data_IF_021938304642
#
_entry.id   IF_021938304642
#
_cell.length_a   1.000
_cell.length_b   1.000
_cell.length_c   1.000
_cell.angle_alpha   90.00
_cell.angle_beta   90.00
_cell.angle_gamma   90.00
#
_symmetry.space_group_name_H-M   'P 1'
#
loop_
_entity.id
_entity.type
_entity.pdbx_description
1 polymer ?
#
# COMPACT_ATOMS: atom_id res chain seq x y z
N UNK A 1 -2.32 -1.82 -20.71
CA UNK A 1 -2.08 -1.74 -19.31
C UNK A 1 -3.19 -1.78 -18.19
N UNK A 2 -4.32 -1.67 -17.99
CA UNK A 2 -5.09 -2.43 -17.01
C UNK A 2 -4.84 -3.77 -17.49
N UNK A 3 -4.75 -4.85 -18.16
CA UNK A 3 -4.06 -6.22 -17.38
C UNK A 3 -2.84 -6.27 -16.64
N UNK A 4 -2.11 -5.03 -16.90
CA UNK A 4 -0.52 -4.81 -15.94
C UNK A 4 -1.23 -4.39 -14.74
N UNK A 5 -1.78 -3.70 -14.56
CA UNK A 5 -2.30 -2.94 -13.20
C UNK A 5 -3.22 -4.09 -12.38
N UNK A 6 -3.71 -4.72 -13.01
CA UNK A 6 -4.59 -5.96 -12.09
C UNK A 6 -3.71 -6.86 -11.98
N UNK A 7 -2.37 -6.98 -12.45
CA UNK A 7 -1.51 -8.14 -11.98
C UNK A 7 -0.53 -7.36 -10.75
N UNK A 8 -0.18 -6.26 -10.78
CA UNK A 8 0.20 -5.72 -10.16
C UNK A 8 -0.54 -5.04 -8.70
N UNK A 9 -2.05 -5.68 -9.00
CA UNK A 9 -2.93 -5.34 -7.50
C UNK A 9 -2.52 -6.52 -6.77
N UNK A 10 -2.61 -7.55 -7.80
CA UNK A 10 -2.85 -9.01 -7.10
C UNK A 10 -1.38 -9.42 -6.19
N UNK A 11 -0.40 -8.83 -7.30
CA UNK A 11 1.05 -8.79 -6.42
C UNK A 11 1.21 -8.61 -5.14
N UNK A 12 0.82 -7.02 -4.91
CA UNK A 12 0.70 -6.19 -3.98
C UNK A 12 -0.23 -6.49 -2.78
N UNK A 13 -1.28 -7.39 -2.83
CA UNK A 13 -1.87 -8.25 -1.69
C UNK A 13 -1.06 -9.34 -0.97
N UNK A 14 -0.75 -10.22 -2.44
CA UNK A 14 -0.27 -11.37 -1.91
C UNK A 14 1.19 -11.69 -1.46
N UNK A 15 1.98 -10.55 -2.02
CA UNK A 15 3.90 -10.42 -1.02
C UNK A 15 3.35 -9.72 -0.09
N UNK A 16 3.02 -8.84 0.20
CA UNK A 16 3.15 -8.15 1.53
C UNK A 16 2.24 -9.41 2.74
N UNK A 17 1.04 -9.61 1.93
CA UNK A 17 0.14 -10.79 3.15
C UNK A 17 0.93 -12.12 3.56
N UNK A 18 1.66 -12.41 2.35
CA UNK A 18 3.00 -13.72 2.76
C UNK A 18 3.49 -13.64 3.44
N UNK A 19 4.25 -12.32 3.92
CA UNK A 19 5.42 -11.96 4.52
C UNK A 19 4.52 -12.27 6.31
N UNK A 20 3.34 -11.03 5.98
CA UNK A 20 2.42 -10.89 7.12
C UNK A 20 1.80 -12.25 8.03
N UNK A 21 1.69 -13.02 7.21
CA UNK A 21 1.54 -14.74 7.63
C UNK A 21 2.14 -15.31 8.42
N UNK A 22 3.58 -15.49 7.52
CA UNK A 22 4.73 -15.73 7.98
C UNK A 22 5.03 -15.49 9.21
N UNK A 23 4.84 -13.81 9.69
CA UNK A 23 5.41 -13.30 10.75
C UNK A 23 4.53 -13.38 12.18
N UNK A 24 3.00 -13.64 11.77
CA UNK A 24 2.23 -14.41 12.73
C UNK A 24 2.40 -15.80 13.07
N UNK A 25 2.75 -16.46 11.83
CA UNK A 25 2.54 -18.05 12.29
C UNK A 25 4.06 -18.25 13.36
N UNK A 26 4.74 -17.53 13.02
CA UNK A 26 6.48 -17.63 14.19
C UNK A 26 6.27 -16.63 15.42
N UNK A 27 5.38 -16.04 15.38
CA UNK A 27 4.71 -15.13 16.63
C UNK A 27 3.43 -15.73 17.21
N UNK A 28 2.85 -16.74 17.45
CA UNK A 28 1.67 -17.10 17.68
C UNK A 28 0.69 -16.36 17.52
N UNK A 29 0.40 -15.46 16.38
CA UNK A 29 -0.67 -15.17 16.09
C UNK A 29 -0.23 -13.19 16.67
N UNK A 30 0.71 -13.27 17.50
CA UNK A 30 1.61 -11.73 18.02
C UNK A 30 1.36 -10.93 16.99
N UNK A 31 0.93 -9.99 16.95
CA UNK A 31 1.79 -8.68 16.45
C UNK A 31 2.93 -7.98 17.43
N UNK A 32 3.14 -8.60 18.43
CA UNK A 32 4.60 -7.79 19.21
C UNK A 32 6.34 -8.40 18.38
N UNK A 33 6.60 -7.30 18.77
CA UNK A 33 7.99 -7.02 17.65
C UNK A 33 7.77 -6.79 16.59
N UNK A 34 6.33 -6.62 16.01
CA UNK A 34 6.39 -6.49 14.23
C UNK A 34 7.42 -5.14 14.16
N UNK A 35 6.75 -3.89 14.10
CA UNK A 35 7.15 -2.84 14.22
C UNK A 35 8.86 -2.45 15.04
N UNK A 36 9.66 -3.14 15.73
CA UNK A 36 10.82 -3.58 16.41
C UNK A 36 11.28 -4.22 15.14
N UNK A 37 11.23 -5.73 14.41
CA UNK A 37 11.85 -5.81 13.56
C UNK A 37 11.67 -5.11 12.06
N UNK A 38 10.89 -4.37 11.67
CA UNK A 38 10.59 -3.54 10.46
C UNK A 38 12.46 -2.56 10.70
N UNK A 39 12.52 -2.01 11.95
CA UNK A 39 13.01 -1.09 12.21
C UNK A 39 14.96 -1.36 13.12
N UNK A 40 15.14 -3.53 12.97
CA UNK A 40 15.64 -3.57 13.83
C UNK A 40 17.36 -3.27 12.78
N UNK A 41 17.26 -3.20 11.64
CA UNK A 41 18.72 -2.60 10.64
C UNK A 41 18.45 -1.25 10.10
N UNK A 42 19.30 -0.96 10.02
CA UNK A 42 19.60 0.88 8.76
C UNK A 42 18.73 0.54 7.57
N UNK A 43 19.01 -0.84 6.68
CA UNK A 43 18.51 -1.07 5.91
C UNK A 43 17.01 -1.37 5.43
N UNK A 44 16.42 -1.93 6.57
CA UNK A 44 14.68 -1.93 6.49
C UNK A 44 14.36 -1.04 7.33
N UNK A 45 15.03 -0.34 8.08
CA UNK A 45 14.29 1.21 8.34
C UNK A 45 14.88 2.20 7.15
N UNK A 46 15.73 2.15 6.58
CA UNK A 46 15.53 2.85 4.85
C UNK A 46 14.69 2.36 4.19
N UNK A 47 14.26 1.35 4.10
CA UNK A 47 13.00 0.72 2.87
C UNK A 47 11.67 1.72 3.99
N UNK A 48 11.18 1.23 4.75
CA UNK A 48 10.57 1.17 5.52
C UNK A 48 10.04 2.56 6.23
N UNK A 49 10.69 4.01 5.58
CA UNK A 49 11.15 4.96 5.71
C UNK A 49 10.86 5.59 4.07
N UNK A 50 11.40 4.81 3.31
CA UNK A 50 11.10 5.29 1.44
C UNK A 50 9.53 4.96 1.38
N UNK A 51 8.97 3.87 2.13
CA UNK A 51 7.60 3.62 1.58
C UNK A 51 6.53 4.49 2.48
N UNK A 52 6.97 4.58 3.58
CA UNK A 52 5.69 5.85 4.23
C UNK A 52 6.13 7.40 3.80
N UNK A 53 7.61 7.10 3.25
CA UNK A 53 7.05 8.95 2.48
C UNK A 53 6.47 8.82 1.03
N UNK A 54 6.66 7.95 0.61
CA UNK A 54 5.26 7.53 -0.81
C UNK A 54 4.34 7.57 -0.38
N UNK A 55 3.77 6.89 0.48
CA UNK A 55 2.58 6.78 0.93
C UNK A 55 1.65 7.68 1.30
N UNK A 56 2.88 8.55 2.21
CA UNK A 56 2.54 9.88 2.56
C UNK A 56 1.77 11.10 1.87
N UNK A 57 2.95 10.78 0.67
CA UNK A 57 3.18 11.63 -0.54
C UNK A 57 1.43 11.52 -1.66
N UNK A 58 1.37 9.97 -1.73
CA UNK A 58 0.21 9.71 -2.69
C UNK A 58 -1.26 9.78 -1.36
N UNK A 59 -1.28 10.05 -0.54
CA UNK A 59 -2.12 9.88 0.75
C UNK A 59 -2.88 11.95 0.50
N UNK A 60 -1.85 12.57 0.64
CA UNK A 60 -1.73 13.88 -0.35
C UNK A 60 -2.38 14.66 -1.63
N UNK A 61 -1.83 13.39 -2.48
CA UNK A 61 -2.28 13.43 -3.89
C UNK A 61 -3.73 13.04 -4.21
N UNK A 62 -4.26 12.11 -2.86
CA UNK A 62 -5.36 11.55 -3.12
C UNK A 62 -6.27 12.44 -2.45
N UNK A 63 -6.42 13.35 -1.37
CA UNK A 63 -6.76 14.37 -0.66
C UNK A 63 -7.21 15.67 -2.22
N UNK A 64 -5.62 15.88 -2.18
CA UNK A 64 -5.76 17.24 -3.73
C UNK A 64 -6.94 16.38 -4.94
N UNK A 65 -7.10 15.57 -5.19
CA UNK A 65 -7.70 14.37 -6.15
C UNK A 65 -9.31 14.80 -5.55
N UNK A 66 -9.37 14.12 -4.78
CA UNK A 66 -10.64 14.69 -3.86
C UNK A 66 -11.40 15.87 -3.88
N UNK A 67 -10.85 16.98 -3.51
CA UNK A 67 -11.32 18.24 -3.56
C UNK A 67 -11.38 18.70 -4.95
N UNK A 68 -10.61 18.41 -6.24
CA UNK A 68 -10.56 19.05 -7.64
C UNK A 68 -11.91 18.28 -8.22
N UNK A 69 -12.18 16.45 -8.00
CA UNK A 69 -12.87 16.32 -8.96
C UNK A 69 -13.92 15.37 -8.29
N UNK A 70 -14.01 15.30 -7.12
CA UNK A 70 -14.97 14.86 -6.25
C UNK A 70 -14.72 12.98 -6.70
N UNK A 71 -13.98 12.79 -6.47
CA UNK A 71 -13.61 11.29 -6.90
C UNK A 71 -13.61 10.56 -5.21
N UNK A 72 -14.52 9.52 -5.11
CA UNK A 72 -14.35 8.35 -4.07
C UNK A 72 -13.40 7.96 -3.23
N UNK A 73 -12.17 8.73 -2.85
CA UNK A 73 -11.17 8.30 -2.18
C UNK A 73 -11.24 7.25 -1.31
N UNK A 74 -12.26 6.98 -0.58
CA UNK A 74 -12.31 6.32 0.38
C UNK A 74 -12.03 4.86 0.18
N UNK A 75 -11.94 4.66 -0.74
CA UNK A 75 -11.69 2.94 -1.18
C UNK A 75 -10.09 2.90 -1.72
N UNK A 76 -9.39 3.81 -1.88
CA UNK A 76 -7.65 4.20 -1.93
C UNK A 76 -7.10 4.54 -1.00
N UNK A 77 -7.75 5.30 0.02
CA UNK A 77 -7.30 5.08 1.44
C UNK A 77 -7.35 3.73 2.64
N UNK A 78 -9.08 2.88 2.27
CA UNK A 78 -8.79 2.18 2.76
C UNK A 78 -8.03 0.98 2.48
N UNK A 79 -7.74 0.62 1.08
CA UNK A 79 -6.64 -0.33 0.27
C UNK A 79 -5.07 -0.09 1.20
N UNK A 80 -4.97 1.43 1.22
CA UNK A 80 -3.63 2.25 1.69
C UNK A 80 -3.56 1.38 3.20
N UNK A 81 -4.34 1.20 4.16
CA UNK A 81 -4.26 0.86 5.21
C UNK A 81 -4.56 -0.65 5.57
N UNK A 82 -5.39 -0.86 5.01
CA UNK A 82 -5.71 -2.72 5.15
C UNK A 82 -4.51 -3.66 4.68
N UNK A 83 -3.54 -3.06 3.24
CA UNK A 83 -2.97 -4.00 2.62
C UNK A 83 -1.41 -2.76 2.54
N UNK A 84 -1.38 -1.96 2.21
CA UNK A 84 -0.60 -0.74 2.32
C UNK A 84 -0.36 -0.49 0.58
N UNK A 85 0.50 0.26 0.54
CA UNK A 85 1.08 1.58 -0.60
C UNK A 85 1.06 0.75 -2.11
N UNK A 86 1.60 -0.63 -1.99
CA UNK A 86 1.82 -1.59 -2.94
C UNK A 86 0.26 -2.14 -3.43
N UNK A 87 -0.91 -1.82 -2.99
CA UNK A 87 -1.92 -2.27 -3.59
C UNK A 87 -2.46 -0.82 -3.83
N UNK A 88 -2.58 -0.08 -3.26
CA UNK A 88 -3.29 1.33 -2.87
C UNK A 88 -2.52 2.34 -4.19
N UNK A 89 -1.58 2.33 -5.18
CA UNK A 89 -0.90 2.66 -5.85
C UNK A 89 -1.56 2.20 -7.51
N UNK A 90 -1.48 0.48 -7.81
CA UNK A 90 -1.79 0.17 -8.67
C UNK A 90 -3.33 0.26 -9.07
N UNK A 91 -4.22 0.12 -7.87
CA UNK A 91 -5.77 0.14 -7.80
C UNK A 91 -6.36 1.58 -8.25
N UNK A 92 -5.55 2.53 -7.98
CA UNK A 92 -5.47 4.16 -8.70
C UNK A 92 -5.10 3.79 -9.83
N UNK A 93 -4.06 3.78 -10.37
CA UNK A 93 -4.14 3.31 -11.68
C UNK A 93 -4.78 2.48 -12.63
N UNK A 94 -5.23 1.60 -12.17
CA UNK A 94 -6.37 0.68 -12.77
C UNK A 94 -7.98 1.74 -12.81
N UNK A 95 -8.11 2.40 -11.83
CA UNK A 95 -9.71 2.62 -11.59
C UNK A 95 -9.71 3.64 -12.87
N UNK A 96 -8.35 4.49 -12.67
CA UNK A 96 -8.53 5.40 -13.64
C UNK A 96 -7.77 5.52 -15.34
N UNK A 97 -7.48 4.51 -15.44
CA UNK A 97 -7.02 4.51 -16.29
C UNK A 97 -7.40 4.67 -17.34
N UNK A 98 -7.75 5.31 -18.45
CA UNK A 98 -8.22 5.84 -19.95
C UNK A 98 -9.63 7.00 -19.57
N UNK A 99 -9.69 7.62 -17.81
CA UNK A 99 -10.30 8.29 -17.28
C UNK A 99 -9.50 10.22 -17.37
N UNK A 100 -8.29 9.97 -17.97
CA UNK A 100 -7.54 10.93 -17.93
C UNK A 100 -7.74 12.20 -18.94
N UNK A 101 -9.20 11.46 -19.65
CA UNK A 101 -9.24 12.92 -20.98
C UNK A 101 -10.03 13.94 -20.10
#
# INVERSE_FOLDING_TARGET
>A
MKKVYLVLCVLGIVLPYYHLIHFLIENNGSMDGFFGQLFATHPMAMISMDITVAASAFSVFLIHKWRTKKLKITKYFVCLFMVGFSLALPLYLYDNFGKED
#
